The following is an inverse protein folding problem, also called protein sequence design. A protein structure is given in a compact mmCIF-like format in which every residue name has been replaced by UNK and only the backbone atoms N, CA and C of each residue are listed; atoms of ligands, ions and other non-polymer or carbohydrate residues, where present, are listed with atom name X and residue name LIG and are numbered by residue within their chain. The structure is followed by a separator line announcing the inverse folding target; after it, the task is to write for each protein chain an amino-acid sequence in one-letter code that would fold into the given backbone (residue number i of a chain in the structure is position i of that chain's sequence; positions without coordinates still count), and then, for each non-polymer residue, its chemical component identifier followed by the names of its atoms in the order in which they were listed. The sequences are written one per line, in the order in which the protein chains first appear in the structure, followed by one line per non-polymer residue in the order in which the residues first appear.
data_IF_679981741596
#
_entry.id   IF_679981741596
#
_cell.length_a   1.000
_cell.length_b   1.000
_cell.length_c   1.000
_cell.angle_alpha   90.00
_cell.angle_beta   90.00
_cell.angle_gamma   90.00
#
_symmetry.space_group_name_H-M   'P 1'
#
loop_
_entity.id
_entity.type
_entity.pdbx_description
1 polymer ?
#
# COMPACT_ATOMS: atom_id res chain seq x y z
N UNK A 1 -12.52 -11.46 19.20
CA UNK A 1 -12.55 -12.74 18.69
C UNK A 1 -10.71 -12.79 18.19
N UNK A 2 -10.16 -13.16 18.61
CA UNK A 2 -8.19 -12.71 18.66
C UNK A 2 -7.88 -13.63 17.34
N UNK A 3 -8.02 -13.24 16.07
CA UNK A 3 -7.27 -14.08 14.94
C UNK A 3 -6.46 -14.39 15.14
N UNK A 4 -6.28 -15.88 15.52
CA UNK A 4 -4.93 -16.39 15.62
C UNK A 4 -4.10 -16.57 14.28
N UNK A 5 -2.98 -14.99 14.11
CA UNK A 5 -2.69 -15.40 13.15
C UNK A 5 -1.13 -16.39 13.38
N UNK A 6 -1.09 -17.17 12.16
CA UNK A 6 -0.28 -18.07 11.91
C UNK A 6 1.39 -18.01 13.18
N UNK A 7 1.86 -18.51 13.66
CA UNK A 7 3.11 -17.82 14.35
C UNK A 7 4.20 -17.68 13.73
N UNK A 8 4.14 -18.27 12.18
CA UNK A 8 5.55 -18.14 11.05
C UNK A 8 5.61 -16.50 10.06
N UNK A 9 3.29 -16.03 10.29
CA UNK A 9 3.80 -14.44 10.10
C UNK A 9 3.53 -13.91 10.67
N UNK A 10 3.61 -14.06 12.18
CA UNK A 10 4.02 -13.32 13.37
C UNK A 10 5.71 -13.29 13.45
N UNK A 11 6.09 -13.89 13.44
CA UNK A 11 7.92 -13.96 13.22
C UNK A 11 8.36 -13.16 11.75
N UNK A 12 7.42 -13.26 10.75
CA UNK A 12 8.25 -12.76 9.52
C UNK A 12 7.32 -11.30 9.84
N UNK A 13 6.31 -10.72 10.31
CA UNK A 13 6.43 -9.56 10.67
C UNK A 13 7.39 -8.70 11.57
N UNK A 14 7.54 -9.75 12.53
CA UNK A 14 8.28 -8.90 13.40
C UNK A 14 10.34 -8.75 12.82
N UNK A 15 10.50 -9.99 12.00
CA UNK A 15 11.48 -9.25 11.01
C UNK A 15 11.36 -8.16 10.33
N UNK A 16 9.91 -8.09 9.62
CA UNK A 16 9.66 -6.95 8.99
C UNK A 16 9.94 -5.16 9.22
N UNK A 17 9.65 -5.41 10.17
CA UNK A 17 9.33 -4.12 11.48
C UNK A 17 11.01 -4.07 12.17
N UNK A 18 11.55 -5.24 12.32
CA UNK A 18 13.14 -4.81 12.57
C UNK A 18 14.12 -4.29 11.45
N UNK A 19 13.54 -4.46 9.90
CA UNK A 19 14.18 -3.95 9.24
C UNK A 19 13.91 -2.25 8.63
N UNK A 20 12.57 -2.26 9.07
CA UNK A 20 11.98 -1.22 8.65
C UNK A 20 11.51 -0.20 10.02
N UNK A 21 12.49 0.70 10.81
CA UNK A 21 12.30 1.48 12.22
C UNK A 21 11.60 2.51 11.77
N UNK A 22 10.85 2.90 10.53
CA UNK A 22 9.79 3.78 10.56
C UNK A 22 8.50 2.85 11.06
N UNK A 23 8.48 1.40 10.59
CA UNK A 23 6.99 1.28 11.05
C UNK A 23 7.04 0.18 12.60
N UNK A 24 6.22 1.18 13.22
CA UNK A 24 6.44 0.50 14.65
C UNK A 24 5.33 -0.25 15.50
N UNK A 25 4.02 -0.89 14.35
CA UNK A 25 2.88 -1.20 14.57
C UNK A 25 3.00 -2.15 13.84
N UNK A 26 2.72 -3.47 14.29
CA UNK A 26 2.26 -4.50 13.25
C UNK A 26 1.07 -4.52 12.43
N UNK A 27 -0.20 -3.42 12.60
CA UNK A 27 -1.07 -3.12 11.62
C UNK A 27 0.01 -2.27 10.60
N UNK A 28 1.28 -1.34 10.81
CA UNK A 28 1.26 -0.48 10.19
C UNK A 28 2.37 -1.32 8.94
N UNK A 29 2.89 -2.59 9.52
CA UNK A 29 3.86 -3.15 8.78
C UNK A 29 2.87 -4.46 7.97
N UNK A 30 1.57 -4.91 7.77
CA UNK A 30 0.80 -5.19 7.23
C UNK A 30 -0.08 -4.63 6.68
N UNK A 31 -0.16 -3.12 6.47
CA UNK A 31 -0.53 -2.13 5.86
C UNK A 31 0.26 -1.96 4.48
N UNK A 32 1.75 -1.70 5.39
CA UNK A 32 2.23 -1.15 3.73
C UNK A 32 2.86 -2.73 2.95
N UNK A 33 3.24 -3.85 3.99
CA UNK A 33 2.77 -5.29 2.65
C UNK A 33 1.61 -5.17 1.84
N UNK A 34 0.42 -4.81 2.31
CA UNK A 34 -0.96 -5.23 1.25
C UNK A 34 -0.95 -3.95 0.56
N UNK A 35 -0.31 -2.68 1.05
CA UNK A 35 -0.24 -1.25 -0.29
C UNK A 35 0.86 -2.17 -1.33
N UNK A 36 1.95 -2.32 -0.76
CA UNK A 36 2.90 -2.88 -2.23
C UNK A 36 2.84 -3.76 -2.77
N UNK A 37 1.40 -5.26 -2.15
CA UNK A 37 1.47 -6.02 -3.00
C UNK A 37 0.15 -6.01 -3.75
N UNK A 38 -0.65 -4.79 -3.43
CA UNK A 38 -2.16 -4.50 -4.03
C UNK A 38 -2.10 -3.43 -5.42
N UNK A 39 -0.90 -2.64 -5.00
CA UNK A 39 0.23 -1.76 -6.28
C UNK A 39 0.38 -2.66 -7.41
N UNK A 40 1.42 -3.56 -6.51
CA UNK A 40 1.66 -4.35 -7.77
C UNK A 40 0.91 -5.27 -8.65
N UNK A 41 -0.08 -5.35 -8.18
CA UNK A 41 -1.00 -6.41 -8.77
C UNK A 41 -2.15 -5.38 -9.61
N UNK A 42 -2.40 -4.00 -9.39
CA UNK A 42 -3.06 -3.32 -10.10
C UNK A 42 -4.70 -3.15 -9.50
N UNK A 43 -4.36 -3.60 -8.35
CA UNK A 43 -5.92 -3.38 -7.14
C UNK A 43 -5.73 -1.69 -6.20
N UNK A 44 -4.63 -1.54 -6.16
CA UNK A 44 -4.53 -0.38 -5.40
C UNK A 44 -3.82 0.79 -6.98
N UNK A 45 -4.48 1.67 -7.15
CA UNK A 45 -4.02 2.72 -8.56
C UNK A 45 -2.74 3.53 -7.67
N UNK A 46 -1.77 3.03 -8.44
CA UNK A 46 -0.30 3.74 -8.08
C UNK A 46 -0.50 5.33 -8.55
N UNK A 47 -0.50 5.83 -6.91
CA UNK A 47 -0.83 7.28 -7.19
C UNK A 47 -0.16 8.09 -8.34
N UNK A 48 -1.62 8.38 -8.97
CA UNK A 48 -0.88 8.99 -10.58
C UNK A 48 -2.34 9.89 -10.34
N UNK A 49 -2.48 10.96 -9.48
CA UNK A 49 -2.82 12.67 -9.45
C UNK A 49 -2.13 12.80 -10.59
N UNK A 50 -2.56 12.61 -11.81
CA UNK A 50 -2.39 13.06 -13.44
C UNK A 50 -3.03 13.68 -13.82
N UNK A 51 -3.90 14.91 -13.91
CA UNK A 51 -5.37 15.15 -14.47
C UNK A 51 -5.08 14.21 -15.86
N UNK A 52 -5.70 13.70 -15.80
CA UNK A 52 -5.97 12.82 -17.43
C UNK A 52 -5.97 14.19 -18.16
N UNK A 53 -5.40 13.69 -19.79
CA UNK A 53 -5.69 15.09 -20.93
C UNK A 53 -6.53 14.85 -21.31
N UNK A 54 -7.69 13.84 -21.37
CA UNK A 54 -9.13 14.42 -21.51
C UNK A 54 -9.68 15.48 -20.96
N UNK A 55 -9.53 15.70 -19.62
CA UNK A 55 -9.70 17.04 -18.79
C UNK A 55 -8.96 18.71 -19.46
N UNK A 56 -7.95 18.26 -20.18
CA UNK A 56 -6.90 19.59 -20.26
C UNK A 56 -7.58 20.27 -22.00
N UNK A 57 -8.49 19.28 -22.71
CA UNK A 57 -8.83 19.52 -23.85
C UNK A 57 -10.01 20.75 -23.78
N UNK A 58 -10.81 20.68 -22.77
CA UNK A 58 -12.27 21.25 -22.57
C UNK A 58 -12.15 22.67 -22.42
N UNK A 59 -11.06 23.26 -22.74
CA UNK A 59 -11.05 25.00 -22.45
C UNK A 59 -10.21 25.69 -23.79
N UNK A 60 -10.35 25.26 -24.33
CA UNK A 60 -9.66 26.24 -25.71
C UNK A 60 -10.26 25.42 -26.76
N UNK A 61 -11.38 25.68 -27.19
CA UNK A 61 -11.90 25.97 -28.77
C UNK A 61 -13.10 27.19 -28.55
N UNK A 62 -12.99 28.39 -29.03
CA UNK A 62 -13.49 29.81 -29.06
C UNK A 62 -13.78 30.65 -28.48
#
# INVERSE_FOLDING_TARGET
MSSTTDPKIEAALASFISDHPEINSRDAAIAAILENWFTSHGYLPHGQEGTRPEDLDATNDD
#
